data_IF_555568093160
#
_entry.id   IF_555568093160
#
_cell.length_a   1.000
_cell.length_b   1.000
_cell.length_c   1.000
_cell.angle_alpha   90.00
_cell.angle_beta   90.00
_cell.angle_gamma   90.00
#
_symmetry.space_group_name_H-M   'P 1'
#
loop_
_entity.id
_entity.type
_entity.pdbx_description
1 polymer ?
#
# COMPACT_ATOMS: atom_id res chain seq x y z
N UNK A 1 26.94 29.82 2.05
CA UNK A 1 25.75 30.17 0.57
C UNK A 1 25.17 29.25 0.28
N UNK A 2 23.30 29.27 0.08
CA UNK A 2 22.85 28.45 0.11
C UNK A 2 22.71 28.47 -1.88
N UNK A 3 22.70 27.45 -2.55
CA UNK A 3 22.85 27.16 -3.88
C UNK A 3 21.62 27.78 -4.82
N UNK A 4 21.44 28.27 -6.03
CA UNK A 4 20.07 28.83 -6.30
C UNK A 4 19.12 27.55 -6.41
N UNK A 5 19.59 26.16 -6.59
CA UNK A 5 18.96 25.07 -6.29
C UNK A 5 17.73 25.06 -5.43
N UNK A 6 19.06 25.25 -4.60
CA UNK A 6 18.08 24.86 -2.42
C UNK A 6 17.24 25.88 -2.26
N UNK A 7 17.45 27.59 -2.81
CA UNK A 7 16.69 28.19 -3.04
C UNK A 7 15.19 28.40 -3.48
N UNK A 8 15.22 28.01 -4.99
CA UNK A 8 14.57 27.63 -6.20
C UNK A 8 13.76 26.67 -5.49
N UNK A 9 13.92 25.86 -4.70
CA UNK A 9 13.07 24.41 -4.09
C UNK A 9 12.68 24.94 -2.82
N UNK A 10 13.31 25.67 -2.01
CA UNK A 10 12.77 26.67 -0.90
C UNK A 10 11.50 27.33 -1.10
N UNK A 11 11.79 28.63 -2.55
CA UNK A 11 10.53 28.66 -2.92
C UNK A 11 8.95 28.27 -3.16
N UNK A 12 9.27 27.28 -4.11
CA UNK A 12 8.40 25.90 -4.39
C UNK A 12 7.99 25.64 -3.29
N UNK A 13 8.66 25.35 -2.02
CA UNK A 13 8.25 24.30 -1.09
C UNK A 13 7.33 25.27 -0.11
N UNK A 14 7.22 26.93 -0.44
CA UNK A 14 6.82 27.50 -0.01
C UNK A 14 4.92 28.43 -0.40
N UNK A 15 5.25 28.03 -1.87
CA UNK A 15 4.04 28.26 -2.74
C UNK A 15 3.08 27.09 -2.78
N UNK A 16 3.46 25.95 -2.65
CA UNK A 16 2.89 24.43 -2.91
C UNK A 16 3.61 23.62 -1.50
N UNK A 17 2.61 23.63 -0.69
CA UNK A 17 2.47 22.70 0.41
C UNK A 17 2.49 21.09 0.20
N UNK A 18 1.98 20.64 -0.77
CA UNK A 18 1.42 19.90 -1.34
C UNK A 18 2.73 19.37 -2.54
N UNK A 19 3.94 20.20 -2.67
CA UNK A 19 4.59 20.10 -3.76
C UNK A 19 6.07 19.50 -3.57
N UNK A 20 5.83 19.94 -1.61
CA UNK A 20 7.72 19.38 -1.17
C UNK A 20 7.83 18.37 -1.33
N UNK A 21 9.58 18.68 -1.89
CA UNK A 21 10.19 16.91 -1.96
C UNK A 21 10.24 15.94 -0.92
N UNK A 22 10.04 15.35 -0.77
CA UNK A 22 9.46 13.93 0.56
C UNK A 22 11.10 14.16 1.26
N UNK A 23 11.11 14.32 2.03
CA UNK A 23 12.52 13.93 2.82
C UNK A 23 13.03 12.45 2.85
N UNK A 24 14.39 12.18 3.25
CA UNK A 24 15.16 10.88 3.00
C UNK A 24 14.41 9.65 4.39
N UNK A 25 13.82 10.26 4.85
CA UNK A 25 13.17 9.38 6.20
C UNK A 25 11.62 9.41 5.69
N UNK A 26 11.26 10.10 5.19
CA UNK A 26 9.83 10.10 4.38
C UNK A 26 9.77 8.62 3.19
N UNK A 27 10.75 8.98 2.22
CA UNK A 27 11.09 8.14 1.70
C UNK A 27 11.10 6.62 1.73
N UNK A 28 12.01 6.23 3.20
CA UNK A 28 12.75 5.15 3.79
C UNK A 28 11.42 4.67 3.80
N UNK A 29 10.36 5.47 4.84
CA UNK A 29 9.06 4.80 5.67
C UNK A 29 7.88 4.61 4.51
N UNK A 30 7.84 5.18 3.49
CA UNK A 30 7.07 4.67 2.10
C UNK A 30 7.02 3.44 1.64
N UNK A 31 9.38 3.60 1.23
CA UNK A 31 9.04 2.19 1.19
C UNK A 31 9.16 0.80 1.96
N UNK A 32 9.28 1.11 3.29
CA UNK A 32 9.01 0.03 4.58
C UNK A 32 7.66 -0.11 4.32
N UNK A 33 6.41 0.31 4.15
CA UNK A 33 4.83 0.83 4.18
C UNK A 33 4.82 -0.02 3.03
N UNK A 34 5.30 -0.10 1.66
CA UNK A 34 4.53 -0.84 0.83
C UNK A 34 5.13 -2.23 0.93
N UNK A 35 6.60 -3.07 1.49
CA UNK A 35 7.42 -3.94 1.53
C UNK A 35 6.31 -4.46 2.77
N UNK A 36 5.96 -3.55 3.63
CA UNK A 36 5.10 -4.81 4.55
C UNK A 36 3.61 -5.31 3.95
N UNK A 37 3.17 -4.40 3.64
CA UNK A 37 1.62 -4.69 2.58
C UNK A 37 1.57 -5.56 1.43
N UNK A 38 2.91 -5.67 0.50
CA UNK A 38 3.53 -7.08 0.12
C UNK A 38 3.78 -8.02 0.45
N UNK A 39 4.04 -7.94 1.70
CA UNK A 39 3.64 -9.06 2.73
C UNK A 39 2.45 -10.04 3.15
N UNK A 40 1.46 -8.38 3.91
CA UNK A 40 0.62 -8.99 4.30
C UNK A 40 -0.62 -9.35 3.07
N UNK A 41 -0.86 -8.64 1.82
CA UNK A 41 -1.02 -9.25 1.28
C UNK A 41 -0.76 -10.92 0.54
N UNK A 42 0.55 -10.98 0.08
CA UNK A 42 0.92 -12.37 -0.42
C UNK A 42 0.57 -13.32 0.67
N UNK A 43 0.49 -12.72 2.14
CA UNK A 43 0.55 -14.27 3.01
C UNK A 43 -1.58 -13.94 2.65
N UNK A 44 -1.63 -13.37 2.92
CA UNK A 44 -3.46 -13.44 2.93
C UNK A 44 -4.01 -14.44 1.52
N UNK A 45 -2.95 -14.07 0.76
CA UNK A 45 -3.89 -14.35 -0.83
C UNK A 45 -3.45 -16.25 -0.64
N UNK A 46 -2.20 -16.61 -0.15
CA UNK A 46 -1.72 -17.77 -0.06
C UNK A 46 -2.95 -18.47 0.63
N UNK A 47 -2.95 -18.17 2.02
CA UNK A 47 -3.92 -18.26 2.70
C UNK A 47 -5.11 -18.78 2.01
N UNK A 48 -5.99 -17.72 1.37
CA UNK A 48 -7.29 -17.88 0.53
C UNK A 48 -7.12 -18.68 -0.28
N UNK A 49 -5.97 -19.10 -1.45
CA UNK A 49 -5.91 -19.93 -2.06
C UNK A 49 -6.05 -21.65 -1.75
N UNK A 50 -5.00 -21.50 -0.48
CA UNK A 50 -5.22 -22.75 -0.18
C UNK A 50 -6.74 -23.14 0.25
N UNK A 51 -7.51 -22.17 1.09
CA UNK A 51 -9.21 -23.00 0.92
C UNK A 51 -10.04 -22.72 -0.11
N UNK A 52 -9.40 -21.96 -1.16
CA UNK A 52 -9.94 -22.03 -2.74
C UNK A 52 -9.73 -23.48 -3.28
N UNK A 53 -8.67 -23.83 -3.27
CA UNK A 53 -8.29 -25.38 -3.79
C UNK A 53 -9.06 -26.19 -2.94
N UNK A 54 -8.94 -26.45 -1.39
CA UNK A 54 -10.13 -27.40 -0.42
C UNK A 54 -11.29 -27.22 -1.50
N UNK A 55 -11.98 -26.33 -1.15
CA UNK A 55 -13.26 -26.09 -1.75
C UNK A 55 -13.56 -26.44 -3.27
N UNK A 56 -12.82 -26.41 -4.07
CA UNK A 56 -12.81 -26.59 -5.18
C UNK A 56 -12.66 -28.12 -5.25
N UNK A 57 -11.37 -29.17 -4.28
CA UNK A 57 -11.53 -30.63 -4.00
C UNK A 57 -12.28 -31.13 -3.75
N UNK A 58 -13.43 -30.53 -3.11
CA UNK A 58 -14.83 -30.73 -2.44
C UNK A 58 -15.50 -30.93 -3.16
N UNK A 59 -15.67 -30.14 -4.19
CA UNK A 59 -16.78 -29.88 -4.79
C UNK A 59 -17.68 -28.72 -4.95
N UNK A 60 -17.36 -27.82 -3.55
CA UNK A 60 -17.68 -26.84 -2.72
C UNK A 60 -18.12 -25.79 -4.01
N UNK A 61 -18.81 -25.52 -4.44
CA UNK A 61 -18.85 -24.25 -5.53
C UNK A 61 -18.66 -23.03 -5.26
N UNK A 62 -20.52 -23.40 -4.29
CA UNK A 62 -21.02 -22.16 -3.52
C UNK A 62 -19.73 -21.28 -2.71
N UNK A 63 -18.85 -22.49 -2.04
CA UNK A 63 -17.94 -21.87 -0.98
C UNK A 63 -17.16 -21.65 -1.83
N UNK A 64 -16.56 -21.60 -2.76
CA UNK A 64 -15.20 -21.04 -3.78
C UNK A 64 -16.06 -19.79 -4.12
N UNK A 65 -16.97 -19.55 -4.41
CA UNK A 65 -17.11 -18.60 -4.93
C UNK A 65 -17.12 -17.52 -3.94
N UNK A 66 -17.98 -17.51 -2.61
CA UNK A 66 -17.21 -17.09 -1.57
C UNK A 66 -15.96 -16.23 -1.12
N UNK A 67 -15.01 -17.64 -1.70
CA UNK A 67 -13.58 -17.23 -1.11
C UNK A 67 -13.48 -16.65 -2.17
N UNK A 68 -13.46 -16.56 -3.49
CA UNK A 68 -13.27 -15.72 -4.31
C UNK A 68 -13.57 -14.40 -4.42
N UNK A 69 -14.66 -13.82 -4.02
CA UNK A 69 -15.21 -12.42 -3.39
C UNK A 69 -14.26 -11.89 -1.94
N UNK A 70 -14.19 -12.96 -1.17
CA UNK A 70 -13.16 -12.41 -0.52
C UNK A 70 -12.09 -11.91 -0.01
N UNK A 71 -11.24 -12.94 -1.40
CA UNK A 71 -9.83 -12.52 -1.69
C UNK A 71 -10.13 -10.99 -2.64
N UNK A 72 -10.82 -10.58 -3.18
CA UNK A 72 -10.90 -9.44 -4.02
C UNK A 72 -11.19 -8.11 -3.36
N UNK A 73 -11.76 -8.58 -1.92
CA UNK A 73 -12.36 -7.71 -0.55
C UNK A 73 -11.02 -6.97 0.33
N UNK A 74 -10.35 -8.73 0.45
CA UNK A 74 -9.29 -8.54 1.72
C UNK A 74 -8.12 -7.67 0.59
N UNK A 75 -8.01 -8.14 -0.92
CA UNK A 75 -6.67 -7.55 -1.23
C UNK A 75 -7.15 -5.69 -1.51
N UNK A 76 -8.66 -5.75 -2.02
CA UNK A 76 -8.81 -3.79 -2.10
C UNK A 76 -8.50 -2.77 -0.49
N UNK A 77 -8.91 -4.16 0.52
CA UNK A 77 -8.65 -3.10 2.06
C UNK A 77 -7.84 -3.17 2.30
N UNK A 78 -6.30 -4.66 1.75
CA UNK A 78 -5.07 -3.93 2.25
C UNK A 78 -4.35 -3.00 1.22
N UNK A 79 -4.96 -2.76 0.11
CA UNK A 79 -4.52 -1.54 -1.16
C UNK A 79 -4.87 -0.34 -0.39
N UNK A 80 -6.30 -0.42 0.20
CA UNK A 80 -6.78 0.71 0.70
C UNK A 80 -6.02 1.25 2.52
N UNK A 81 -5.82 0.20 3.17
CA UNK A 81 -5.22 1.07 3.86
C UNK A 81 -3.54 0.96 4.23
N UNK A 82 -3.27 0.70 3.21
CA UNK A 82 -1.44 0.73 2.39
C UNK A 82 -1.51 2.63 1.94
N UNK A 83 -2.28 2.55 1.00
CA UNK A 83 -2.29 3.88 0.53
C UNK A 83 -2.54 4.88 1.71
N UNK A 84 -3.78 5.11 2.75
CA UNK A 84 -3.75 5.89 3.99
C UNK A 84 -2.66 6.16 4.71
N UNK A 85 -1.89 4.77 5.00
CA UNK A 85 -0.68 4.73 5.82
C UNK A 85 0.37 5.30 5.08
N UNK A 86 0.23 5.54 3.54
CA UNK A 86 1.68 5.99 3.23
C UNK A 86 1.33 7.80 2.77
N UNK A 87 -0.32 7.94 2.79
CA UNK A 87 -0.95 9.71 2.94
C UNK A 87 -0.28 10.17 4.17
N UNK A 88 -0.30 9.36 5.17
CA UNK A 88 -0.35 9.68 6.56
C UNK A 88 1.43 10.34 6.68
N UNK A 89 2.15 9.90 5.88
CA UNK A 89 3.57 10.20 5.62
C UNK A 89 4.19 11.24 4.90
N UNK A 90 3.14 11.21 3.88
CA UNK A 90 3.43 13.03 2.83
C UNK A 90 3.07 13.55 3.94
N UNK A 91 1.54 13.45 4.69
CA UNK A 91 1.31 14.50 5.41
C UNK A 91 2.18 15.22 6.13
N UNK A 92 2.89 14.32 7.01
CA UNK A 92 4.06 14.40 8.56
C UNK A 92 4.79 15.49 8.34
#
# INVERSE_FOLDING_TARGET
MKSAYELAMERLAKSDPAGRPLTAEQKARLAEIDRVFQGKIAEREIFLKQQLEKALAAQEFDEADKVRQQMAGEKARLEEEREAEKERVRRS
#
